data_IF_338163299494
#
_entry.id   IF_338163299494
#
_cell.length_a   1.000
_cell.length_b   1.000
_cell.length_c   1.000
_cell.angle_alpha   90.00
_cell.angle_beta   90.00
_cell.angle_gamma   90.00
#
_symmetry.space_group_name_H-M   'P 1'
#
loop_
_entity.id
_entity.type
_entity.pdbx_description
1 polymer ?
#
# COMPACT_ATOMS: atom_id res chain seq x y z
N UNK A 1 -0.62 16.31 -10.20
CA UNK A 1 -0.54 15.18 -9.58
C UNK A 1 0.38 14.15 -9.87
N UNK A 2 0.71 13.03 -9.30
CA UNK A 2 1.26 11.72 -9.36
C UNK A 2 0.14 10.56 -9.50
N UNK A 3 0.40 9.97 -10.13
CA UNK A 3 -0.19 8.25 -10.12
C UNK A 3 0.81 7.14 -10.32
N UNK A 4 -0.01 5.95 -9.46
CA UNK A 4 0.69 4.96 -9.19
C UNK A 4 0.11 3.83 -8.98
N UNK A 5 0.03 2.54 -9.72
CA UNK A 5 -0.75 1.52 -9.78
C UNK A 5 0.28 0.22 -8.98
N UNK A 6 -0.66 -0.06 -7.64
CA UNK A 6 0.94 -1.27 -7.40
C UNK A 6 0.05 -2.10 -6.85
N UNK A 7 0.50 -3.08 -6.58
CA UNK A 7 0.11 -4.91 -6.17
C UNK A 7 0.93 -4.86 -5.02
N UNK A 8 -0.19 -5.29 -3.75
CA UNK A 8 0.18 -5.01 -2.47
C UNK A 8 0.18 -6.92 -2.07
N UNK A 9 1.21 -7.47 -1.71
CA UNK A 9 1.05 -8.80 -0.90
C UNK A 9 1.67 -8.74 -0.20
N UNK A 10 1.79 -10.07 1.00
CA UNK A 10 2.41 -10.34 1.83
C UNK A 10 4.14 -10.45 1.52
N UNK A 11 4.61 -9.47 2.93
CA UNK A 11 5.77 -9.95 2.82
C UNK A 11 6.83 -11.02 3.23
N UNK A 12 7.46 -11.54 2.49
CA UNK A 12 7.74 -12.90 3.45
C UNK A 12 9.07 -12.99 4.65
N UNK A 13 8.77 -11.91 5.18
CA UNK A 13 9.29 -11.01 6.78
C UNK A 13 8.40 -11.72 8.28
N UNK A 14 9.21 -11.70 8.95
CA UNK A 14 8.87 -12.18 10.82
C UNK A 14 6.93 -11.34 10.43
N UNK A 15 7.26 -10.00 10.22
CA UNK A 15 6.06 -9.32 10.59
C UNK A 15 4.72 -10.04 9.40
N UNK A 16 4.81 -10.46 8.01
CA UNK A 16 3.81 -10.50 7.26
C UNK A 16 3.78 -12.23 7.81
N UNK A 17 4.62 -12.89 8.12
CA UNK A 17 4.08 -14.58 8.34
C UNK A 17 3.30 -14.25 9.69
N UNK A 18 3.25 -13.49 10.70
CA UNK A 18 2.75 -13.69 11.63
C UNK A 18 1.48 -12.86 11.94
N UNK A 19 1.19 -12.30 10.80
CA UNK A 19 -0.25 -12.13 10.70
C UNK A 19 -1.62 -12.81 10.32
N UNK A 20 -2.10 -12.16 11.36
CA UNK A 20 -3.90 -13.11 11.34
C UNK A 20 -4.76 -12.90 10.41
N UNK A 21 -4.81 -11.61 10.05
CA UNK A 21 -5.34 -11.04 7.86
C UNK A 21 -4.84 -11.56 7.41
N UNK A 22 -5.86 -11.57 6.18
CA UNK A 22 -5.53 -11.61 4.83
C UNK A 22 -4.68 -10.51 4.25
N UNK A 23 -3.66 -10.72 3.08
CA UNK A 23 -3.08 -9.99 2.89
C UNK A 23 -3.69 -8.43 2.43
N UNK A 24 -4.69 -8.67 1.89
CA UNK A 24 -5.55 -7.60 1.12
C UNK A 24 -6.29 -6.71 2.43
N UNK A 25 -6.15 -7.33 3.57
CA UNK A 25 -6.85 -6.81 4.69
C UNK A 25 -5.56 -5.65 5.47
N UNK A 26 -4.37 -6.38 5.31
CA UNK A 26 -3.18 -5.28 5.69
C UNK A 26 -3.23 -4.59 4.74
N UNK A 27 -3.16 -4.72 3.63
CA UNK A 27 -3.19 -3.87 2.46
C UNK A 27 -3.94 -2.47 2.43
N UNK A 28 -5.02 -2.98 2.98
CA UNK A 28 -5.81 -1.71 3.26
C UNK A 28 -5.91 -0.86 4.60
N UNK A 29 -5.25 -1.67 5.25
CA UNK A 29 -4.85 -0.69 6.69
C UNK A 29 -3.66 -0.03 6.15
N UNK A 30 -2.35 -0.28 5.10
CA UNK A 30 -1.24 0.37 4.78
C UNK A 30 -1.91 1.77 4.21
N UNK A 31 -2.88 1.77 3.34
CA UNK A 31 -3.21 2.63 2.27
C UNK A 31 -4.27 3.40 3.05
N UNK A 32 -5.45 3.27 3.90
CA UNK A 32 -5.86 3.74 4.77
C UNK A 32 -4.77 4.46 5.94
N UNK A 33 -3.90 4.37 6.45
CA UNK A 33 -2.89 4.89 7.34
C UNK A 33 -2.09 5.76 6.42
N UNK A 34 -1.72 5.75 5.10
CA UNK A 34 -0.56 6.09 4.14
C UNK A 34 -1.51 7.54 3.29
N UNK A 35 -2.76 7.54 3.62
CA UNK A 35 -3.63 8.96 3.33
C UNK A 35 -3.99 9.44 4.29
N UNK A 36 -3.97 8.93 5.59
CA UNK A 36 -4.21 9.58 7.17
C UNK A 36 -2.94 10.36 7.03
N UNK A 37 -2.00 10.34 6.56
CA UNK A 37 -0.74 10.84 6.60
C UNK A 37 -0.55 12.68 5.98
N UNK A 38 -1.13 12.48 4.69
CA UNK A 38 -1.47 13.60 4.19
C UNK A 38 -3.04 13.80 3.57
N UNK A 39 -3.53 15.17 3.57
CA UNK A 39 -4.74 15.06 2.68
C UNK A 39 -4.80 15.57 1.76
N UNK A 40 -3.70 15.12 0.69
CA UNK A 40 -3.02 15.40 -0.49
C UNK A 40 -3.09 13.77 -1.23
N UNK A 41 -3.18 12.89 -0.36
CA UNK A 41 -3.14 11.24 -0.65
C UNK A 41 -4.73 10.81 -0.86
N UNK A 42 -4.69 9.80 -1.86
CA UNK A 42 -5.77 9.10 -2.02
C UNK A 42 -5.48 7.67 -2.68
N UNK A 43 -6.46 6.62 -2.60
CA UNK A 43 -6.76 5.63 -3.25
C UNK A 43 -7.56 4.67 -4.15
N UNK A 44 -7.33 4.50 -4.68
CA UNK A 44 -8.97 3.67 -5.27
C UNK A 44 -7.83 2.04 -5.92
N UNK A 45 -9.48 1.41 -5.10
CA UNK A 45 -8.76 -0.16 -4.90
C UNK A 45 -9.04 -0.17 -6.34
N UNK A 46 -8.30 -1.06 -7.36
CA UNK A 46 -8.73 -1.51 -8.50
C UNK A 46 -9.01 -3.15 -8.36
N UNK A 47 -8.72 -4.01 -7.48
CA UNK A 47 -8.67 -5.45 -7.47
C UNK A 47 -8.40 -5.63 -5.44
N UNK A 48 -9.37 -6.43 -5.19
CA UNK A 48 -9.25 -7.04 -3.66
C UNK A 48 -9.61 -8.44 -3.79
N UNK A 49 -8.37 -9.72 -3.56
CA UNK A 49 -8.23 -10.70 -3.34
C UNK A 49 -7.73 -11.23 -2.15
N UNK A 50 -7.86 -12.05 -0.87
CA UNK A 50 -7.41 -12.58 -0.32
C UNK A 50 -6.13 -12.37 0.11
N UNK A 51 -5.13 -12.34 -1.40
CA UNK A 51 -3.39 -12.87 -0.85
C UNK A 51 -3.12 -11.82 -1.86
N UNK A 52 -3.92 -10.97 -2.17
CA UNK A 52 -3.04 -9.54 -2.80
C UNK A 52 -4.21 -8.84 -3.03
N UNK A 53 -3.91 -7.20 -2.89
CA UNK A 53 -4.57 -6.05 -3.22
C UNK A 53 -3.74 -5.39 -4.25
N UNK A 54 -4.93 -4.69 -5.44
CA UNK A 54 -3.90 -3.98 -6.23
C UNK A 54 -4.81 -3.00 -6.37
N UNK A 55 -4.28 -1.55 -6.20
CA UNK A 55 -4.84 0.04 -6.08
C UNK A 55 -3.89 0.54 -6.77
N UNK A 56 -4.87 1.60 -6.68
CA UNK A 56 -3.81 3.06 -7.82
C UNK A 56 -3.88 4.16 -7.02
N UNK A 57 -3.24 4.76 -6.53
CA UNK A 57 -2.62 5.50 -5.75
C UNK A 57 -2.63 7.07 -6.20
N UNK A 58 -3.34 8.11 -5.99
CA UNK A 58 -2.97 9.46 -6.67
C UNK A 58 -2.46 10.54 -4.98
N UNK A 59 -1.38 11.21 -5.52
CA UNK A 59 -0.46 11.78 -4.29
C UNK A 59 -0.07 13.29 -5.59
N UNK A 60 -0.12 14.17 -4.58
CA UNK A 60 0.55 15.86 -5.56
C UNK A 60 2.29 15.72 -5.33
N UNK A 61 2.77 15.95 -6.36
CA UNK A 61 4.09 16.09 -6.85
C UNK A 61 4.99 16.40 -6.04
N UNK A 62 3.73 17.28 -4.95
CA UNK A 62 5.03 17.95 -4.51
C UNK A 62 5.34 17.09 -3.00
N UNK A 63 4.61 16.32 -2.64
CA UNK A 63 4.88 15.19 -1.90
C UNK A 63 5.99 14.21 -2.17
N UNK A 64 6.95 14.48 -1.54
CA UNK A 64 8.17 14.07 -1.95
C UNK A 64 7.83 12.72 -0.81
N UNK A 65 7.33 12.84 0.41
CA UNK A 65 7.19 11.81 1.50
C UNK A 65 6.68 10.44 1.04
N UNK A 66 5.37 10.67 0.01
CA UNK A 66 4.62 9.62 -0.44
C UNK A 66 5.30 8.62 -0.67
N UNK A 67 6.49 8.30 -1.65
CA UNK A 67 7.01 6.85 -1.18
C UNK A 67 7.60 6.20 -0.57
N UNK A 68 8.26 7.02 0.44
CA UNK A 68 9.18 6.55 1.32
C UNK A 68 8.87 6.17 3.10
N UNK A 69 7.52 7.04 2.50
CA UNK A 69 6.36 6.85 3.68
C UNK A 69 5.51 5.22 3.67
N UNK A 70 5.28 5.68 2.75
CA UNK A 70 4.52 4.15 1.65
C UNK A 70 5.53 2.78 2.51
N UNK A 71 6.34 3.10 1.41
CA UNK A 71 7.19 1.61 1.71
C UNK A 71 7.73 1.90 3.94
N UNK A 72 7.33 2.48 4.24
CA UNK A 72 7.69 2.47 5.98
C UNK A 72 6.35 1.60 6.79
N UNK A 73 5.47 2.14 5.96
CA UNK A 73 3.83 1.54 6.80
C UNK A 73 3.84 -0.19 5.91
N UNK A 74 3.94 0.42 4.88
CA UNK A 74 4.19 -1.62 4.54
C UNK A 74 5.25 -2.68 5.32
N UNK A 75 6.04 -2.21 5.39
CA UNK A 75 6.94 -2.96 6.48
C UNK A 75 6.63 -2.97 7.95
N UNK A 76 5.54 -2.13 8.16
CA UNK A 76 4.73 -2.68 9.60
C UNK A 76 3.81 -3.15 9.47
N UNK A 77 3.24 -3.32 8.81
CA UNK A 77 1.97 -4.07 8.38
C UNK A 77 2.55 -5.61 7.70
N UNK A 78 3.78 -5.73 7.33
CA UNK A 78 4.45 -7.10 6.82
C UNK A 78 3.68 -6.77 5.43
N UNK A 79 3.89 -6.27 4.40
CA UNK A 79 3.22 -6.25 3.34
C UNK A 79 4.70 -5.73 2.68
N UNK A 80 4.46 -5.97 1.19
CA UNK A 80 5.60 -5.49 0.02
C UNK A 80 4.33 -4.85 -0.98
N UNK A 81 4.90 -3.93 -1.76
CA UNK A 81 4.17 -3.58 -3.11
C UNK A 81 5.16 -3.54 -4.59
N UNK A 82 4.55 -3.89 -5.51
CA UNK A 82 5.05 -4.54 -6.65
C UNK A 82 4.32 -3.28 -7.88
N UNK A 83 5.36 -2.84 -8.65
CA UNK A 83 4.57 -1.56 -9.33
C UNK A 83 3.51 -2.37 -10.28
N UNK A 84 2.83 -2.15 -10.90
CA UNK A 84 2.39 -2.90 -11.56
C UNK A 84 2.28 -2.12 -13.02
N UNK A 85 3.29 -2.54 -13.87
CA UNK A 85 3.00 -2.22 -15.25
C UNK A 85 1.73 -1.91 -16.19
N UNK A 86 1.34 -1.06 -17.25
CA UNK A 86 0.35 -1.17 -17.73
C UNK A 86 0.83 -2.14 -19.10
#
# INVERSE_FOLDING_TARGET
MQQATYRFIRASNPKGFLSTNTASTDALNVLENWTNFSECRSYETIEDEDESLIAKLLFKNSDASAGTELDRICDDFGIVREHVLP
#
